data_IF_000468704163
#
_entry.id   IF_000468704163
#
_cell.length_a   1.000
_cell.length_b   1.000
_cell.length_c   1.000
_cell.angle_alpha   90.00
_cell.angle_beta   90.00
_cell.angle_gamma   90.00
#
_symmetry.space_group_name_H-M   'P 1'
#
loop_
_entity.id
_entity.type
_entity.pdbx_description
1 polymer ?
#
# COMPACT_ATOMS: atom_id res chain seq x y z
N UNK A 1 -5.69 -10.08 9.01
CA UNK A 1 -5.77 -8.88 8.43
C UNK A 1 -4.89 -8.33 9.51
N UNK A 2 -3.94 -7.61 9.16
CA UNK A 2 -3.01 -6.54 10.00
C UNK A 2 -3.22 -5.52 10.21
N UNK A 3 -2.94 -5.06 12.12
CA UNK A 3 -3.50 -3.47 11.53
C UNK A 3 -2.23 -2.53 11.79
N UNK A 4 -0.61 -2.74 11.72
CA UNK A 4 0.27 -2.38 11.26
C UNK A 4 1.11 -2.62 10.62
N UNK A 5 2.25 -1.41 10.14
CA UNK A 5 3.03 -1.51 9.43
C UNK A 5 4.12 -2.28 9.29
N UNK A 6 3.66 -3.53 9.59
CA UNK A 6 4.97 -4.66 10.18
C UNK A 6 5.59 -4.78 8.26
N UNK A 7 7.23 -4.82 8.31
CA UNK A 7 7.49 -5.15 7.22
C UNK A 7 7.14 -6.57 6.83
N UNK A 8 6.80 -6.76 5.37
CA UNK A 8 6.21 -8.39 5.14
C UNK A 8 7.36 -9.34 5.87
N UNK A 9 6.99 -10.18 6.64
CA UNK A 9 8.11 -10.70 6.92
C UNK A 9 8.54 -12.02 6.18
N UNK A 10 9.04 -12.40 6.16
CA UNK A 10 10.09 -13.88 5.13
C UNK A 10 9.04 -15.19 5.24
N UNK A 11 8.85 -15.54 6.34
CA UNK A 11 8.15 -16.86 6.73
C UNK A 11 6.85 -16.25 6.27
N UNK A 12 6.65 -15.05 5.94
CA UNK A 12 4.65 -15.09 5.46
C UNK A 12 4.88 -15.42 3.47
N UNK A 13 6.37 -15.26 3.09
CA UNK A 13 6.10 -15.18 1.67
C UNK A 13 5.90 -17.19 1.33
N UNK A 14 5.23 -16.87 -0.16
CA UNK A 14 5.08 -17.85 -0.88
C UNK A 14 6.49 -18.71 -1.08
N UNK A 15 6.96 -17.36 -1.48
CA UNK A 15 8.55 -18.16 -2.09
C UNK A 15 10.01 -17.42 -1.42
N UNK A 16 11.61 -17.61 -1.50
CA UNK A 16 12.17 -16.71 -0.87
C UNK A 16 11.86 -15.14 -1.36
N UNK A 17 12.12 -14.09 -0.77
CA UNK A 17 12.83 -13.06 -1.09
C UNK A 17 13.96 -13.01 -2.37
N UNK A 18 15.24 -13.60 -1.84
CA UNK A 18 15.93 -13.58 -3.07
C UNK A 18 15.48 -14.16 -4.73
N UNK A 19 14.54 -14.89 -4.53
CA UNK A 19 14.32 -15.54 -6.17
C UNK A 19 12.94 -14.57 -6.39
N UNK A 20 12.36 -13.64 -5.23
CA UNK A 20 11.64 -12.42 -5.99
C UNK A 20 12.14 -11.22 -6.33
N UNK A 21 13.32 -11.26 -5.38
CA UNK A 21 13.81 -9.63 -5.50
C UNK A 21 15.38 -9.83 -5.36
N UNK A 22 16.49 -9.54 -6.66
CA UNK A 22 17.79 -10.33 -6.41
C UNK A 22 18.43 -8.22 -6.31
N UNK A 23 18.40 -8.01 -4.75
CA UNK A 23 18.63 -6.43 -5.01
C UNK A 23 19.84 -6.22 -5.89
N UNK A 24 21.20 -6.98 -5.30
CA UNK A 24 22.48 -7.39 -5.46
C UNK A 24 22.50 -7.51 -6.82
N UNK A 25 22.08 -8.49 -7.73
CA UNK A 25 22.13 -8.59 -9.75
C UNK A 25 21.50 -7.22 -10.29
N UNK A 26 20.26 -6.50 -9.38
CA UNK A 26 19.77 -5.45 -10.13
C UNK A 26 20.46 -3.71 -9.78
N UNK A 27 21.66 -4.74 -8.87
CA UNK A 27 22.34 -2.73 -8.60
C UNK A 27 23.75 -3.09 -9.53
N UNK A 28 24.31 -4.66 -9.84
CA UNK A 28 25.24 -5.05 -10.64
C UNK A 28 24.69 -3.90 -12.08
N UNK A 29 23.37 -4.64 -12.51
CA UNK A 29 22.94 -4.26 -13.76
C UNK A 29 22.98 -2.59 -14.06
N UNK A 30 22.38 -2.02 -12.78
CA UNK A 30 22.04 -0.53 -12.94
C UNK A 30 23.26 0.09 -13.20
N UNK A 31 24.29 -0.36 -11.86
CA UNK A 31 26.22 0.00 -12.50
C UNK A 31 26.30 -0.03 -13.67
N UNK A 32 26.21 -1.27 -14.61
CA UNK A 32 26.22 -0.90 -16.04
C UNK A 32 25.79 -0.48 -16.73
N UNK A 33 24.49 -0.26 -16.48
CA UNK A 33 24.01 1.23 -17.09
C UNK A 33 24.18 2.20 -17.14
N UNK A 34 24.87 2.72 -15.68
CA UNK A 34 25.22 4.03 -15.55
C UNK A 34 26.59 4.05 -16.44
N UNK A 35 27.82 3.06 -16.82
CA UNK A 35 28.71 3.36 -17.07
C UNK A 35 28.68 3.11 -18.68
N UNK A 36 27.67 2.65 -19.25
CA UNK A 36 27.51 2.05 -21.19
C UNK A 36 26.67 3.21 -21.64
N UNK A 37 25.47 4.23 -20.65
CA UNK A 37 24.38 4.51 -21.45
C UNK A 37 24.97 6.03 -21.17
N UNK A 38 24.06 6.93 -22.07
CA UNK A 38 24.06 8.49 -22.01
C UNK A 38 22.60 8.90 -21.04
N UNK A 39 23.33 10.22 -20.44
CA UNK A 39 22.42 10.13 -19.12
C UNK A 39 20.89 10.26 -19.66
N UNK A 40 20.49 11.15 -20.36
CA UNK A 40 18.80 11.28 -21.15
C UNK A 40 18.27 9.61 -21.38
N UNK A 41 19.17 8.48 -21.58
CA UNK A 41 18.53 7.27 -21.37
C UNK A 41 18.51 6.13 -20.77
N UNK A 42 19.23 6.44 -19.15
CA UNK A 42 19.38 5.97 -18.10
C UNK A 42 17.97 5.64 -17.29
N UNK A 43 17.56 7.10 -17.59
CA UNK A 43 15.97 6.68 -16.69
C UNK A 43 15.27 5.06 -17.97
N UNK A 44 15.06 5.41 -19.16
CA UNK A 44 14.35 4.15 -19.64
C UNK A 44 15.05 2.93 -19.23
N UNK A 45 16.42 3.06 -19.40
CA UNK A 45 16.90 1.82 -19.00
C UNK A 45 16.72 0.95 -17.70
N UNK A 46 16.78 1.97 -16.49
CA UNK A 46 16.13 1.72 -15.23
C UNK A 46 14.82 1.10 -14.82
N UNK A 47 13.87 1.71 -15.66
CA UNK A 47 12.98 1.00 -15.56
C UNK A 47 12.19 -0.01 -16.59
N UNK A 48 13.30 -0.25 -17.36
CA UNK A 48 13.66 -2.10 -18.10
C UNK A 48 13.92 -2.92 -17.49
N UNK A 49 15.04 -2.61 -16.45
CA UNK A 49 15.67 -3.48 -15.23
C UNK A 49 14.75 -3.66 -14.53
N UNK A 50 13.99 -3.21 -13.53
CA UNK A 50 13.13 -3.01 -12.82
C UNK A 50 11.78 -3.50 -13.50
N UNK A 51 11.48 -3.59 -14.88
CA UNK A 51 10.28 -4.22 -15.58
C UNK A 51 10.25 -5.95 -15.69
N UNK A 52 11.82 -6.24 -15.98
CA UNK A 52 12.00 -7.75 -16.13
C UNK A 52 12.40 -7.97 -14.68
N UNK A 53 12.52 -7.36 -13.45
CA UNK A 53 12.59 -7.96 -12.29
C UNK A 53 10.95 -8.11 -11.60
N UNK A 54 10.09 -7.11 -11.97
CA UNK A 54 8.70 -7.19 -11.93
C UNK A 54 8.14 -8.59 -12.35
N UNK A 55 8.56 -8.81 -13.85
CA UNK A 55 8.02 -9.98 -14.42
C UNK A 55 8.42 -11.02 -14.13
N UNK A 56 9.72 -11.42 -13.79
CA UNK A 56 10.49 -12.80 -13.12
C UNK A 56 9.71 -12.69 -11.99
N UNK A 57 9.82 -11.87 -10.92
CA UNK A 57 9.05 -12.00 -9.76
C UNK A 57 7.46 -12.73 -9.66
N UNK A 58 6.82 -11.70 -10.49
CA UNK A 58 5.19 -12.49 -10.79
C UNK A 58 5.31 -14.17 -11.65
N UNK A 59 6.06 -13.82 -12.10
CA UNK A 59 5.91 -15.71 -12.43
C UNK A 59 6.59 -16.33 -11.74
N UNK A 60 7.53 -16.16 -11.21
CA UNK A 60 7.87 -17.02 -10.05
C UNK A 60 6.50 -17.33 -8.70
N UNK A 61 6.27 -16.39 -8.75
CA UNK A 61 4.68 -15.99 -7.50
C UNK A 61 3.71 -17.13 -7.99
N UNK A 62 3.51 -17.19 -9.45
CA UNK A 62 2.26 -17.43 -9.89
C UNK A 62 2.78 -19.07 -9.94
N UNK A 63 4.13 -19.51 -10.51
CA UNK A 63 4.50 -20.72 -10.87
C UNK A 63 4.45 -21.67 -9.12
N UNK A 64 4.37 -20.94 -7.42
CA UNK A 64 4.44 -21.48 -6.48
C UNK A 64 3.22 -21.64 -6.18
N UNK A 65 2.13 -20.41 -6.63
CA UNK A 65 0.60 -20.46 -6.03
C UNK A 65 0.13 -21.62 -7.00
N UNK A 66 0.25 -22.15 -8.31
CA UNK A 66 0.26 -23.25 -8.89
C UNK A 66 0.26 -24.43 -8.06
N UNK A 67 1.31 -24.52 -6.95
CA UNK A 67 2.05 -25.69 -6.75
C UNK A 67 1.11 -25.88 -5.02
N UNK A 68 0.60 -24.76 -4.42
CA UNK A 68 0.04 -24.51 -3.29
C UNK A 68 -1.08 -23.40 -3.81
N UNK A 69 -2.20 -23.87 -4.27
CA UNK A 69 -3.53 -23.46 -4.83
C UNK A 69 -3.95 -22.49 -3.64
N UNK A 70 -4.02 -23.13 -2.68
CA UNK A 70 -4.95 -23.04 -0.94
C UNK A 70 -3.81 -21.69 0.20
N UNK A 71 -2.84 -21.27 -0.43
CA UNK A 71 -2.17 -20.12 0.23
C UNK A 71 -2.47 -18.59 0.29
N UNK A 72 -3.33 -18.50 -0.43
CA UNK A 72 -3.75 -17.07 -1.02
C UNK A 72 -3.35 -16.30 -0.30
N UNK A 73 -3.63 -16.20 0.86
CA UNK A 73 -2.88 -15.11 1.98
C UNK A 73 -1.05 -14.81 1.81
N UNK A 74 -0.66 -15.81 2.02
CA UNK A 74 0.77 -15.88 1.26
C UNK A 74 1.09 -14.96 0.10
N UNK A 75 0.11 -15.64 -1.21
CA UNK A 75 0.44 -15.59 -2.09
C UNK A 75 0.00 -13.50 -2.57
N UNK A 76 -0.59 -13.43 -1.77
CA UNK A 76 -1.03 -12.20 -1.48
C UNK A 76 -0.19 -11.25 -0.64
N UNK A 77 0.43 -11.53 0.29
CA UNK A 77 1.93 -11.00 0.98
C UNK A 77 3.20 -10.64 0.12
N UNK A 78 3.16 -12.34 -0.70
CA UNK A 78 4.47 -12.10 -1.62
C UNK A 78 4.24 -11.11 -2.61
N UNK A 79 2.78 -10.27 -3.47
CA UNK A 79 2.89 -9.79 -3.91
C UNK A 79 3.13 -8.06 -3.67
N UNK A 80 2.72 -8.03 -2.38
CA UNK A 80 2.81 -7.18 -1.85
C UNK A 80 3.61 -6.41 -1.32
N UNK A 81 4.88 -7.65 -0.71
CA UNK A 81 6.82 -7.68 -0.66
C UNK A 81 7.52 -7.28 -2.26
N UNK A 82 6.54 -8.01 -3.30
CA UNK A 82 7.61 -7.68 -4.54
C UNK A 82 7.50 -6.45 -4.86
N UNK A 83 6.31 -5.68 -4.88
CA UNK A 83 5.80 -4.16 -5.34
C UNK A 83 6.44 -3.26 -4.10
N UNK A 84 6.79 -3.49 -2.58
CA UNK A 84 7.58 -2.89 -2.11
C UNK A 84 8.82 -2.67 -1.85
N UNK A 85 9.52 -3.94 -2.22
CA UNK A 85 11.01 -4.16 -3.37
C UNK A 85 11.32 -3.03 -4.14
N UNK A 86 10.43 -2.93 -5.10
CA UNK A 86 10.76 -2.56 -6.46
C UNK A 86 10.50 -0.84 -6.13
N UNK A 87 9.37 -0.50 -5.50
CA UNK A 87 9.26 1.06 -5.02
C UNK A 87 10.33 1.07 -4.74
N UNK A 88 10.77 0.49 -3.37
CA UNK A 88 11.47 1.19 -1.92
C UNK A 88 12.92 1.09 -3.03
N UNK A 89 13.56 0.05 -3.84
CA UNK A 89 14.89 0.60 -4.57
C UNK A 89 14.63 1.38 -6.01
N UNK A 90 13.61 1.61 -6.42
CA UNK A 90 13.63 2.60 -7.70
C UNK A 90 13.89 4.08 -6.50
N UNK A 91 13.00 4.13 -5.69
CA UNK A 91 13.41 5.20 -4.97
C UNK A 91 14.48 5.54 -4.66
N UNK A 92 15.68 4.40 -3.90
CA UNK A 92 17.30 4.83 -3.82
C UNK A 92 17.71 4.86 -4.93
N UNK A 93 17.31 4.62 -6.02
CA UNK A 93 18.04 5.00 -7.30
C UNK A 93 17.89 6.11 -7.56
N UNK A 94 16.79 6.66 -7.66
CA UNK A 94 16.52 8.22 -8.25
C UNK A 94 17.04 9.25 -7.50
N UNK A 95 16.86 8.95 -6.31
CA UNK A 95 17.72 9.91 -4.96
C UNK A 95 19.60 9.74 -5.10
N UNK A 96 20.04 8.55 -5.55
CA UNK A 96 21.38 8.56 -5.83
C UNK A 96 21.97 8.86 -6.72
N UNK A 97 21.09 8.04 -7.85
CA UNK A 97 22.15 8.17 -9.46
C UNK A 97 20.98 9.32 -9.83
N UNK A 98 19.73 9.34 -10.39
CA UNK A 98 19.20 10.50 -11.06
C UNK A 98 19.88 11.73 -10.74
N UNK A 99 18.86 11.60 -9.16
CA UNK A 99 19.12 13.24 -8.23
C UNK A 99 20.30 13.50 -7.62
N UNK A 100 22.05 12.95 -7.93
CA UNK A 100 22.72 12.93 -7.00
C UNK A 100 22.71 14.41 -6.35
N UNK A 101 22.94 14.39 -5.13
CA UNK A 101 23.52 15.71 -4.61
C UNK A 101 24.36 16.66 -4.87
N UNK A 102 24.04 17.75 -5.37
CA UNK A 102 24.89 18.97 -5.28
C UNK A 102 25.34 19.83 -4.05
N UNK A 103 24.28 19.24 -3.20
CA UNK A 103 24.60 20.23 -1.63
C UNK A 103 24.40 19.25 -0.86
N UNK A 104 25.04 19.60 0.46
CA UNK A 104 24.66 19.19 1.95
C UNK A 104 23.26 18.70 2.02
N UNK A 105 21.99 18.74 1.45
CA UNK A 105 20.87 18.57 1.61
C UNK A 105 20.45 17.35 1.89
N UNK A 106 20.30 16.57 2.60
CA UNK A 106 19.74 15.20 2.24
C UNK A 106 18.39 14.97 2.17
N UNK A 107 18.14 14.33 1.07
CA UNK A 107 16.57 14.71 0.57
C UNK A 107 15.50 13.49 1.51
N UNK A 108 16.15 13.03 1.76
CA UNK A 108 15.56 11.59 2.84
C UNK A 108 14.54 12.77 4.07
N UNK A 109 15.17 13.98 4.34
CA UNK A 109 14.91 14.67 5.27
C UNK A 109 13.08 15.33 5.24
N UNK A 110 13.13 15.06 3.97
CA UNK A 110 12.16 16.23 3.39
C UNK A 110 10.64 15.06 2.37
N UNK A 111 10.63 13.79 2.11
CA UNK A 111 9.98 12.78 1.43
C UNK A 111 9.98 11.68 2.28
N UNK A 112 8.62 11.12 2.38
CA UNK A 112 8.31 9.75 2.71
C UNK A 112 7.41 9.03 1.66
N UNK A 113 7.72 7.66 1.57
CA UNK A 113 6.74 7.44 0.49
C UNK A 113 5.87 6.56 0.81
N UNK A 114 4.60 6.35 1.34
CA UNK A 114 4.15 5.67 1.94
C UNK A 114 2.67 5.04 1.31
N UNK A 115 2.18 3.33 1.39
CA UNK A 115 1.23 2.64 0.80
C UNK A 115 -0.07 3.17 1.54
N UNK A 116 -0.99 3.35 0.66
CA UNK A 116 -2.36 3.58 0.84
C UNK A 116 -3.65 2.72 0.82
N UNK A 117 -4.56 2.70 1.32
CA UNK A 117 -6.03 1.89 0.25
C UNK A 117 -5.47 0.68 0.48
N UNK A 118 -5.64 -0.27 -0.31
CA UNK A 118 -5.64 -1.96 -0.85
C UNK A 118 -4.03 -2.15 -0.71
N UNK A 119 -3.26 -1.32 -1.04
CA UNK A 119 -1.80 -1.45 -0.87
C UNK A 119 -1.15 -1.28 0.19
N UNK A 120 -1.93 -0.41 1.58
CA UNK A 120 -1.42 -0.02 2.78
C UNK A 120 -1.82 -1.22 3.60
N UNK A 121 -3.18 -2.27 3.13
CA UNK A 121 -3.09 -3.26 4.15
C UNK A 121 -2.24 -4.51 3.84
N UNK A 122 -1.12 -4.03 2.73
CA UNK A 122 -0.17 -5.51 2.10
C UNK A 122 -1.47 -6.39 1.77
N UNK A 123 -2.48 -6.50 0.71
CA UNK A 123 -3.30 -6.90 0.68
C UNK A 123 -3.24 -6.93 -1.29
N UNK A 124 -2.27 -7.24 -2.08
CA UNK A 124 -1.95 -6.80 -3.40
C UNK A 124 -2.62 -8.25 -3.56
N UNK A 125 -3.82 -8.06 -4.88
CA UNK A 125 -3.92 -9.60 -5.74
C UNK A 125 -3.26 -9.29 -6.80
N UNK A 126 -3.14 -9.78 -8.15
CA UNK A 126 -1.99 -9.79 -9.62
C UNK A 126 -2.34 -8.72 -9.83
N UNK A 127 -3.62 -8.49 -9.79
CA UNK A 127 -4.31 -6.69 -10.67
C UNK A 127 -4.37 -5.99 -9.95
N UNK A 128 -4.08 -5.82 -8.86
CA UNK A 128 -4.26 -4.67 -7.59
C UNK A 128 -3.61 -3.58 -8.43
N UNK A 129 -4.21 -2.26 -7.98
CA UNK A 129 -4.16 -0.81 -8.35
C UNK A 129 -2.40 -0.66 -7.18
N UNK A 130 -1.68 -0.24 -7.64
CA UNK A 130 -0.31 0.33 -6.65
C UNK A 130 -0.64 2.01 -5.89
N UNK A 131 -1.65 2.15 -4.68
CA UNK A 131 -2.04 3.32 -4.51
C UNK A 131 -0.61 3.69 -3.62
N UNK A 132 -0.28 5.22 -3.62
CA UNK A 132 1.17 5.93 -3.00
C UNK A 132 0.75 7.04 -2.36
N UNK A 133 1.06 7.11 -1.93
CA UNK A 133 1.17 9.20 -1.22
C UNK A 133 2.88 9.55 -0.99
N UNK A 134 2.91 10.23 -1.63
CA UNK A 134 4.03 11.34 -1.78
C UNK A 134 3.84 11.91 -0.61
N UNK A 135 4.55 11.72 0.88
CA UNK A 135 4.19 12.89 1.77
C UNK A 135 5.81 13.90 1.55
N UNK A 136 4.92 15.17 2.03
CA UNK A 136 6.23 16.25 1.76
C UNK A 136 6.17 16.73 2.50
N UNK A 137 6.66 18.25 2.70
CA UNK A 137 6.60 19.69 3.43
C UNK A 137 5.86 20.33 2.04
N UNK A 138 4.93 21.50 3.01
CA UNK A 138 3.63 21.84 2.21
C UNK A 138 4.08 22.69 0.97
N UNK A 139 5.55 22.97 0.80
CA UNK A 139 6.15 23.22 -0.10
C UNK A 139 7.39 22.56 -0.70
N UNK A 140 7.28 21.32 -1.47
CA UNK A 140 8.66 20.72 -1.59
C UNK A 140 9.24 21.29 -2.05
N UNK A 141 10.75 21.11 -2.66
CA UNK A 141 11.60 21.94 -3.23
C UNK A 141 11.54 21.22 -4.69
N UNK A 142 12.12 21.87 -5.75
CA UNK A 142 12.00 21.76 -7.24
C UNK A 142 12.79 19.92 -7.34
N UNK A 143 13.53 19.39 -6.24
CA UNK A 143 14.03 18.52 -6.11
C UNK A 143 13.47 17.44 -5.86
N UNK A 144 12.98 17.85 -4.72
CA UNK A 144 11.58 16.90 -4.66
C UNK A 144 10.67 16.21 -5.10
N UNK A 145 10.37 17.58 -6.39
CA UNK A 145 9.05 17.76 -7.41
C UNK A 145 10.17 16.59 -8.13
N UNK A 146 11.38 16.98 -8.64
CA UNK A 146 12.05 16.07 -9.45
C UNK A 146 12.53 14.54 -9.35
N UNK A 147 12.17 13.93 -7.99
CA UNK A 147 12.49 12.76 -7.86
C UNK A 147 10.63 11.89 -7.61
N UNK A 148 9.74 13.10 -7.33
CA UNK A 148 8.50 12.05 -7.36
C UNK A 148 8.26 12.09 -9.09
N UNK A 149 8.96 12.81 -9.73
CA UNK A 149 8.39 13.62 -11.21
C UNK A 149 9.43 11.43 -11.46
N UNK A 150 10.56 11.53 -11.77
CA UNK A 150 11.21 10.66 -12.19
C UNK A 150 11.04 9.25 -11.53
N UNK A 151 10.38 8.90 -10.36
CA UNK A 151 9.91 7.92 -9.51
C UNK A 151 8.66 7.60 -10.70
N UNK A 152 7.68 8.60 -11.00
CA UNK A 152 6.34 8.59 -11.60
C UNK A 152 6.81 7.77 -12.63
N UNK A 153 7.98 8.37 -13.72
CA UNK A 153 8.12 7.69 -15.11
C UNK A 153 8.73 6.38 -14.58
N UNK A 154 9.33 5.83 -14.43
CA UNK A 154 10.04 5.02 -13.89
C UNK A 154 8.56 3.88 -13.49
N UNK A 155 8.06 3.73 -12.70
CA UNK A 155 7.12 3.04 -12.44
C UNK A 155 6.09 2.57 -13.43
N UNK A 156 5.52 3.81 -13.98
CA UNK A 156 4.54 3.90 -15.25
C UNK A 156 5.06 3.23 -16.37
N UNK A 157 6.35 3.33 -16.96
CA UNK A 157 7.30 2.65 -17.82
C UNK A 157 7.28 1.50 -17.33
N UNK A 158 7.75 0.88 -16.59
CA UNK A 158 6.96 -0.60 -15.70
C UNK A 158 5.56 -1.32 -15.85
N UNK A 159 4.75 -0.48 -16.68
CA UNK A 159 2.96 -0.45 -16.83
C UNK A 159 2.38 -0.53 -15.33
N UNK A 160 2.96 -0.28 -14.22
CA UNK A 160 2.59 -0.77 -13.00
C UNK A 160 1.00 0.25 -13.19
N UNK A 161 -0.26 -0.10 -13.02
CA UNK A 161 -1.47 0.82 -12.80
C UNK A 161 -1.08 1.66 -11.27
N UNK A 162 -0.67 2.88 -11.13
CA UNK A 162 -0.64 3.40 -9.95
C UNK A 162 -1.68 4.60 -9.99
N UNK A 163 -2.18 4.45 -8.32
CA UNK A 163 -2.72 5.72 -7.98
C UNK A 163 -1.98 6.64 -7.13
N UNK A 164 -2.05 7.95 -7.32
CA UNK A 164 -0.56 8.52 -6.43
C UNK A 164 -1.78 9.51 -6.27
N UNK A 165 -1.12 10.19 -5.08
CA UNK A 165 -1.04 11.76 -4.31
C UNK A 165 0.05 12.14 -3.71
N UNK A 166 0.46 13.51 -4.07
CA UNK A 166 1.26 14.66 -2.82
C UNK A 166 0.91 15.32 -2.02
N UNK A 167 1.56 14.77 -0.96
CA UNK A 167 0.54 16.26 -0.03
C UNK A 167 1.22 16.17 1.09
N UNK A 168 1.18 17.20 1.98
CA UNK A 168 1.63 17.37 3.10
C UNK A 168 0.84 17.01 4.57
N UNK A 169 1.24 17.07 6.08
CA UNK A 169 0.46 16.28 6.62
C UNK A 169 -0.88 16.86 6.76
N UNK A 170 -0.82 18.28 6.58
CA UNK A 170 -2.20 19.72 6.56
C UNK A 170 -2.80 19.06 6.01
N UNK A 171 -2.71 18.91 4.47
CA UNK A 171 -3.42 18.35 3.64
C UNK A 171 -4.13 17.16 4.06
N UNK A 172 -3.51 16.22 4.24
CA UNK A 172 -4.10 14.87 4.18
C UNK A 172 -5.37 14.89 5.20
N UNK A 173 -4.63 15.83 6.37
CA UNK A 173 -5.72 16.04 7.26
C UNK A 173 -6.83 16.76 6.93
N UNK A 174 -6.86 18.22 6.22
CA UNK A 174 -7.95 18.45 5.74
C UNK A 174 -8.74 17.61 5.05
N UNK A 175 -8.38 16.74 3.93
CA UNK A 175 -8.89 16.43 2.90
C UNK A 175 -9.89 14.89 3.32
N UNK A 176 -8.85 14.52 4.25
CA UNK A 176 -9.77 13.49 4.98
C UNK A 176 -10.72 13.52 6.24
N UNK A 177 -11.25 14.90 6.41
CA UNK A 177 -11.91 15.69 6.95
C UNK A 177 -13.13 16.24 6.17
N UNK A 178 -13.22 16.21 4.77
CA UNK A 178 -14.06 16.42 4.02
C UNK A 178 -14.54 15.38 3.17
N UNK A 179 -13.84 14.31 2.67
CA UNK A 179 -13.74 13.14 2.01
C UNK A 179 -13.42 11.97 2.68
N UNK A 180 -14.54 10.91 2.81
CA UNK A 180 -14.47 9.42 3.12
C UNK A 180 -13.41 8.74 2.45
N UNK A 181 -13.34 8.60 1.47
CA UNK A 181 -12.70 7.57 0.67
C UNK A 181 -10.71 8.54 0.95
N UNK A 182 -10.76 9.13 1.20
CA UNK A 182 -9.44 9.75 1.27
C UNK A 182 -9.67 9.45 3.00
N UNK A 183 -10.30 9.53 3.71
CA UNK A 183 -10.45 9.12 5.63
C UNK A 183 -10.09 8.17 5.08
N UNK A 184 -10.77 6.84 4.65
CA UNK A 184 -10.62 5.32 4.61
C UNK A 184 -9.01 5.18 4.50
N UNK A 185 -8.75 5.53 3.30
CA UNK A 185 -7.39 5.29 2.28
C UNK A 185 -6.32 5.44 3.34
N UNK A 186 -6.50 7.06 4.21
CA UNK A 186 -5.70 7.02 5.24
C UNK A 186 -5.52 6.29 7.13
N UNK A 187 -6.63 5.75 6.88
CA UNK A 187 -6.87 4.97 7.80
C UNK A 187 -6.26 3.34 7.72
N UNK A 188 -5.54 3.48 6.21
CA UNK A 188 -5.37 2.26 5.99
C UNK A 188 -3.26 2.15 5.58
N UNK A 189 -2.83 3.42 5.95
CA UNK A 189 -1.91 3.79 5.38
C UNK A 189 -0.36 3.31 6.21
N UNK A 190 0.90 2.85 5.04
CA UNK A 190 1.40 2.01 5.53
C UNK A 190 3.03 2.74 4.61
N UNK A 191 4.29 3.02 5.82
CA UNK A 191 5.57 3.38 5.47
C UNK A 191 6.31 2.19 4.50
N UNK A 192 6.76 2.96 3.62
CA UNK A 192 7.36 1.73 2.26
C UNK A 192 9.01 2.57 2.87
N UNK A 193 9.49 3.49 1.94
CA UNK A 193 10.71 4.55 2.16
C UNK A 193 10.40 5.64 2.31
N UNK A 194 11.72 6.13 2.39
CA UNK A 194 12.11 7.64 2.61
C UNK A 194 12.40 8.24 4.42
N UNK A 195 11.65 9.27 4.68
CA UNK A 195 12.37 9.87 5.86
C UNK A 195 10.66 9.59 6.85
N UNK A 196 11.40 8.01 7.62
CA UNK A 196 10.89 7.66 9.10
C UNK A 196 10.54 8.59 10.24
N UNK A 197 10.75 9.47 10.29
CA UNK A 197 10.34 10.36 11.37
C UNK A 197 8.86 11.96 11.18
N UNK A 198 9.03 11.91 9.72
CA UNK A 198 8.01 12.14 8.74
C UNK A 198 7.18 11.36 8.43
N UNK A 199 7.08 10.18 8.34
CA UNK A 199 5.88 9.33 8.50
C UNK A 199 5.56 8.69 10.05
N UNK A 200 6.39 8.89 11.23
CA UNK A 200 6.32 8.86 12.37
C UNK A 200 5.11 9.91 12.84
N UNK A 201 5.43 11.11 12.51
CA UNK A 201 4.66 12.48 12.84
C UNK A 201 3.34 12.17 12.28
N UNK A 202 3.13 11.95 10.47
CA UNK A 202 1.77 11.60 10.17
C UNK A 202 1.56 11.04 10.88
N UNK A 203 1.42 9.33 11.41
CA UNK A 203 0.90 8.98 11.59
C UNK A 203 0.49 9.09 12.93
N UNK A 204 0.95 10.04 13.63
CA UNK A 204 0.76 10.46 15.19
C UNK A 204 -0.36 11.97 14.94
N UNK A 205 0.28 12.68 13.76
CA UNK A 205 -1.33 13.41 13.67
C UNK A 205 -2.16 13.44 12.86
N UNK A 206 -2.35 12.06 12.12
CA UNK A 206 -3.40 11.86 11.69
C UNK A 206 -4.38 11.25 12.89
N UNK A 207 -3.90 10.02 14.07
CA UNK A 207 -4.44 9.79 14.91
C UNK A 207 -4.97 10.51 16.05
N UNK A 208 -4.43 11.91 15.91
CA UNK A 208 -4.88 12.93 17.08
C UNK A 208 -5.76 13.74 16.37
N UNK A 209 -5.64 14.17 15.01
CA UNK A 209 -6.55 15.53 14.30
C UNK A 209 -7.54 14.75 13.14
N UNK A 210 -7.46 13.38 13.00
CA UNK A 210 -8.44 13.62 11.98
C UNK A 210 -9.67 11.83 12.56
N UNK A 211 -8.53 11.31 13.19
CA UNK A 211 -9.48 10.12 13.48
C UNK A 211 -9.98 9.87 15.27
N UNK A 212 -9.97 11.17 15.91
CA UNK A 212 -10.42 11.41 16.61
C UNK A 212 -11.70 11.68 16.98
N UNK A 213 -12.53 12.28 15.39
CA UNK A 213 -13.28 13.10 15.26
C UNK A 213 -14.96 11.79 15.58
N UNK A 214 -15.89 12.28 15.92
CA UNK A 214 -17.41 11.50 15.84
C UNK A 214 -17.12 10.15 15.31
N UNK A 215 -17.28 8.90 16.29
CA UNK A 215 -17.39 7.48 15.95
C UNK A 215 -18.59 7.45 15.04
N UNK A 216 -19.97 8.01 15.53
CA UNK A 216 -21.15 7.68 15.07
C UNK A 216 -20.67 8.39 13.96
N UNK A 217 -20.37 9.41 12.95
CA UNK A 217 -20.61 9.75 12.15
C UNK A 217 -19.68 9.09 10.97
N UNK A 218 -18.74 8.37 11.41
CA UNK A 218 -18.10 7.64 10.40
C UNK A 218 -18.53 6.19 10.46
N UNK A 219 -18.99 5.96 11.26
CA UNK A 219 -19.94 4.48 11.42
C UNK A 219 -21.41 4.71 10.28
N UNK A 220 -22.04 5.69 10.78
CA UNK A 220 -23.41 6.06 9.80
C UNK A 220 -23.35 6.31 8.22
N UNK A 221 -21.98 7.22 8.06
CA UNK A 221 -20.95 7.41 6.43
C UNK A 221 -20.59 5.89 5.82
N UNK A 222 -20.13 4.97 6.89
CA UNK A 222 -19.74 3.46 6.46
C UNK A 222 -20.87 2.75 5.92
N UNK A 223 -22.14 2.86 7.14
CA UNK A 223 -23.37 2.03 6.47
C UNK A 223 -24.00 2.52 5.51
N UNK A 224 -24.30 3.91 5.49
CA UNK A 224 -24.64 4.03 4.00
C UNK A 224 -23.95 3.70 2.85
N UNK A 225 -22.71 4.14 2.66
CA UNK A 225 -22.03 3.34 1.70
C UNK A 225 -21.73 1.87 1.40
N UNK A 226 -22.43 1.57 2.19
CA UNK A 226 -22.59 -0.36 2.20
C UNK A 226 -23.85 -0.36 1.89
N UNK A 227 -25.24 0.33 2.11
CA UNK A 227 -26.22 -0.11 1.44
C UNK A 227 -26.35 0.60 0.40
N UNK A 228 -25.88 1.87 -0.30
CA UNK A 228 -25.74 2.35 -1.73
C UNK A 228 -24.80 1.01 -2.89
N UNK A 229 -23.77 0.62 -1.91
CA UNK A 229 -23.09 -0.76 -2.82
C UNK A 229 -23.86 -1.85 -3.03
N UNK A 230 -24.57 -2.07 -1.97
CA UNK A 230 -25.21 -3.64 -1.81
C UNK A 230 -26.58 -3.08 -3.17
N UNK A 231 -27.67 -1.84 -3.25
CA UNK A 231 -28.04 -1.87 -4.13
C UNK A 231 -28.02 -1.56 -5.76
N UNK A 232 -26.52 -0.47 -5.99
CA UNK A 232 -26.11 -0.51 -7.49
C UNK A 232 -25.31 -2.42 -7.35
N UNK A 233 -25.45 -3.30 -6.79
CA UNK A 233 -25.42 -4.29 -7.10
C UNK A 233 -26.50 -5.43 -7.15
N UNK A 234 -28.14 -4.68 -7.64
CA UNK A 234 -28.92 -5.22 -7.29
C UNK A 234 -29.84 -5.77 -6.47
N UNK A 235 -28.91 -5.69 -5.09
CA UNK A 235 -29.80 -5.66 -3.84
C UNK A 235 -29.76 -7.49 -3.27
N UNK A 236 -29.99 -8.06 -4.11
CA UNK A 236 -29.96 -9.48 -4.12
C UNK A 236 -29.05 -10.83 -3.23
N UNK A 237 -29.47 -11.52 -2.40
CA UNK A 237 -28.58 -12.25 -2.14
C UNK A 237 -27.74 -13.44 -2.93
N UNK A 238 -28.74 -13.68 -3.85
CA UNK A 238 -28.79 -14.96 -4.49
C UNK A 238 -28.54 -14.57 -6.03
N UNK A 239 -27.15 -14.49 -6.51
CA UNK A 239 -26.47 -14.22 -7.82
C UNK A 239 -26.62 -15.59 -8.64
N UNK A 240 -26.73 -15.66 -9.82
CA UNK A 240 -25.87 -16.57 -10.82
C UNK A 240 -24.38 -16.75 -10.69
N UNK A 241 -24.10 -15.10 -10.77
CA UNK A 241 -22.53 -14.57 -10.74
C UNK A 241 -22.41 -13.84 -9.58
N UNK A 242 -21.80 -13.83 -8.61
CA UNK A 242 -21.92 -12.98 -7.15
C UNK A 242 -20.19 -12.43 -7.33
N UNK A 243 -20.77 -11.17 -7.32
CA UNK A 243 -19.36 -10.21 -6.60
C UNK A 243 -18.74 -10.37 -5.35
N UNK A 244 -17.84 -11.52 -5.92
CA UNK A 244 -16.83 -11.88 -4.18
C UNK A 244 -16.65 -10.31 -3.50
N UNK A 245 -16.61 -9.16 -4.19
CA UNK A 245 -15.60 -8.05 -3.55
C UNK A 245 -16.47 -7.24 -2.79
N UNK A 246 -17.63 -7.25 -4.06
CA UNK A 246 -18.78 -5.29 -4.10
C UNK A 246 -20.38 -6.87 -3.27
N UNK A 247 -20.62 -7.72 -3.77
CA UNK A 247 -21.64 -8.13 -3.48
C UNK A 247 -22.13 -8.12 -1.77
N UNK A 248 -23.20 -8.71 -1.66
CA UNK A 248 -23.62 -8.88 0.09
C UNK A 248 -22.66 -10.32 0.43
N UNK A 249 -22.36 -9.74 1.59
CA UNK A 249 -21.47 -10.86 2.36
C UNK A 249 -20.06 -10.79 1.87
N UNK A 250 -20.16 -9.87 0.96
CA UNK A 250 -18.57 -10.27 0.20
C UNK A 250 -17.27 -9.31 1.06
N UNK A 251 -16.07 -9.43 0.32
CA UNK A 251 -15.00 -9.00 0.59
C UNK A 251 -14.85 -7.81 1.55
N UNK A 252 -15.95 -6.94 0.35
CA UNK A 252 -15.70 -5.15 0.94
C UNK A 252 -16.52 -5.35 2.26
N UNK A 253 -17.44 -5.57 2.77
CA UNK A 253 -18.52 -5.83 3.79
C UNK A 253 -17.52 -6.25 5.07
N UNK A 254 -16.82 -7.44 5.04
CA UNK A 254 -15.23 -7.31 6.04
C UNK A 254 -14.74 -6.43 5.95
N UNK A 255 -13.99 -5.93 4.85
CA UNK A 255 -13.38 -4.72 4.80
C UNK A 255 -14.23 -3.62 5.99
N UNK A 256 -15.26 -3.03 5.47
CA UNK A 256 -16.30 -1.86 5.80
C UNK A 256 -16.25 -2.24 7.76
N UNK A 257 -16.62 -3.71 7.86
CA UNK A 257 -16.41 -3.98 9.69
C UNK A 257 -15.42 -3.42 10.35
N UNK A 258 -14.32 -4.05 9.27
CA UNK A 258 -12.81 -3.93 9.94
C UNK A 258 -12.78 -2.41 10.36
N UNK A 259 -12.58 -1.56 8.85
CA UNK A 259 -12.21 0.16 9.12
C UNK A 259 -13.48 0.77 10.70
N UNK A 260 -14.66 0.03 10.63
CA UNK A 260 -15.23 1.05 11.65
C UNK A 260 -14.54 0.72 12.74
N UNK A 261 -14.65 -0.69 13.32
CA UNK A 261 -13.88 -1.27 14.02
C UNK A 261 -12.80 -0.52 14.52
N UNK A 262 -11.73 -0.06 13.96
CA UNK A 262 -10.70 0.20 13.68
C UNK A 262 -10.32 1.15 14.32
N UNK A 263 -11.37 2.14 13.29
CA UNK A 263 -11.79 3.52 13.67
C UNK A 263 -12.37 3.97 15.06
N UNK A 264 -13.08 3.35 15.58
CA UNK A 264 -13.85 3.63 17.00
C UNK A 264 -13.14 3.04 17.77
N UNK A 265 -11.97 1.90 17.22
CA UNK A 265 -11.49 1.46 18.55
C UNK A 265 -10.02 2.39 19.41
N UNK A 266 -9.77 2.97 17.60
CA UNK A 266 -8.71 3.62 17.86
C UNK A 266 -6.84 2.43 18.14
N UNK A 267 -7.54 1.19 17.79
CA UNK A 267 -6.73 -0.01 18.23
C UNK A 267 -5.47 -0.34 16.93
N UNK A 268 -4.31 -0.85 17.50
CA UNK A 268 -3.57 -0.55 16.40
C UNK A 268 -3.35 -2.58 16.08
N UNK A 269 -3.92 -2.74 16.78
CA UNK A 269 -3.89 -4.74 16.96
C UNK A 269 -5.11 -5.48 17.07
N UNK A 270 -5.36 -6.22 16.44
CA UNK A 270 -6.75 -7.11 16.94
C UNK A 270 -6.91 -7.65 18.40
N UNK A 271 -6.04 -8.19 19.34
CA UNK A 271 -5.64 -8.11 20.68
C UNK A 271 -6.34 -6.74 21.34
N UNK A 272 -6.00 -5.52 20.62
CA UNK A 272 -6.55 -4.56 21.60
C UNK A 272 -7.76 -4.12 21.44
N UNK A 273 -8.87 -4.63 20.03
CA UNK A 273 -10.29 -4.29 20.12
C UNK A 273 -11.03 -5.75 20.43
N UNK A 274 -9.98 -6.74 20.67
CA UNK A 274 -11.03 -7.96 21.83
C UNK A 274 -10.93 -7.22 23.60
N UNK A 275 -9.92 -6.85 23.73
CA UNK A 275 -9.28 -6.32 25.27
C UNK A 275 -10.07 -5.12 25.57
N UNK A 276 -10.62 -4.24 24.30
CA UNK A 276 -11.68 -3.24 24.44
C UNK A 276 -12.93 -3.33 24.21
N UNK A 277 -13.39 -5.06 24.05
CA UNK A 277 -14.94 -5.64 23.86
C UNK A 277 -15.30 -5.19 22.45
N UNK A 278 -14.82 -4.48 21.67
CA UNK A 278 -15.41 -4.44 20.51
C UNK A 278 -15.71 -6.03 19.59
N UNK A 279 -14.76 -6.96 19.76
CA UNK A 279 -15.44 -8.21 19.44
C UNK A 279 -15.01 -9.38 21.12
N UNK A 280 -15.95 -10.05 20.39
CA UNK A 280 -15.62 -11.07 21.21
C UNK A 280 -14.52 -12.47 20.44
N UNK A 281 -13.63 -12.90 21.01
CA UNK A 281 -12.94 -14.00 20.74
C UNK A 281 -13.84 -14.74 19.82
N UNK A 282 -14.71 -15.53 20.10
CA UNK A 282 -15.45 -15.63 19.42
C UNK A 282 -16.11 -15.68 17.90
N UNK A 283 -16.71 -13.69 18.00
CA UNK A 283 -17.04 -13.27 16.78
C UNK A 283 -15.53 -12.67 15.66
N UNK A 284 -14.50 -12.18 16.72
CA UNK A 284 -12.89 -12.79 15.48
C UNK A 284 -12.52 -13.58 15.05
N UNK A 285 -12.87 -14.43 15.48
CA UNK A 285 -12.20 -16.59 15.12
C UNK A 285 -13.56 -16.47 13.55
N UNK A 286 -14.82 -15.95 13.69
CA UNK A 286 -15.58 -16.01 12.95
C UNK A 286 -15.29 -15.07 11.41
N UNK A 287 -14.95 -13.95 12.33
CA UNK A 287 -14.87 -12.91 10.59
C UNK A 287 -13.12 -13.52 10.32
N UNK A 288 -12.37 -14.02 11.04
CA UNK A 288 -10.95 -14.61 10.14
C UNK A 288 -11.83 -15.82 9.26
N UNK A 289 -12.19 -17.03 9.69
CA UNK A 289 -13.21 -17.58 9.21
C UNK A 289 -13.50 -17.22 7.80
N UNK A 290 -14.47 -16.24 7.71
CA UNK A 290 -15.27 -15.72 6.91
C UNK A 290 -13.91 -14.96 5.65
N UNK A 291 -13.10 -14.48 6.49
CA UNK A 291 -12.18 -13.51 5.47
C UNK A 291 -11.11 -14.49 5.21
N UNK A 292 -10.75 -15.77 5.44
CA UNK A 292 -9.99 -16.89 4.70
C UNK A 292 -10.38 -17.25 3.73
N UNK A 293 -12.21 -17.19 3.99
CA UNK A 293 -12.62 -18.07 2.77
C UNK A 293 -13.02 -17.42 1.84
N UNK A 294 -12.83 -16.01 1.68
CA UNK A 294 -13.18 -14.81 0.49
C UNK A 294 -11.79 -14.57 -0.15
#
# INVERSE_FOLDING_TARGET
>A
MKLQSEIIQSDKLICSEKVLFNKIELNAKINTAIKTMAKDNLRSSIATILSEANVNGRLEIQKQFEKLPFESARTIATYSFLKDSLISFAFDVVQTILQSPKSNETVLDYISIIAVGGYGRAEMAPHSDVDLLFLTRPKPSNRIQKIIEDMLYILWDMRLKIGYSTRSINQCIQLGKTDQTIKTALLEHRYLCGNKNLYDDFDRKLRRNLFKASATEYVEEKLEERANRHERQGGQRYMVEPNVKEGKGGLRDLQSLFWITKYVAHASTHKEMIDQGYFTQREYDNFLVAHNFL
#
